data_IF_540344034384
#
_entry.id   IF_540344034384
#
_cell.length_a   1.000
_cell.length_b   1.000
_cell.length_c   1.000
_cell.angle_alpha   90.00
_cell.angle_beta   90.00
_cell.angle_gamma   90.00
#
_symmetry.space_group_name_H-M   'P 1'
#
loop_
_entity.id
_entity.type
_entity.pdbx_description
1 polymer ?
#
# COMPACT_ATOMS: atom_id res chain seq x y z
N UNK A 1 34.61 -2.46 0.36
CA UNK A 1 32.96 -1.36 -0.08
C UNK A 1 31.35 -1.93 0.63
N UNK A 2 30.85 -1.62 1.28
CA UNK A 2 29.88 -1.66 1.62
C UNK A 2 28.88 -1.49 0.71
N UNK A 3 27.49 -3.28 0.68
CA UNK A 3 26.27 -3.04 -0.43
C UNK A 3 25.74 -2.15 -0.54
N UNK A 4 25.26 -0.97 -1.42
CA UNK A 4 24.58 0.16 -1.34
C UNK A 4 23.29 -0.76 -2.00
N UNK A 5 22.95 -0.72 -0.43
CA UNK A 5 21.25 -1.17 -0.76
C UNK A 5 20.54 -0.27 -0.95
N UNK A 6 20.02 0.05 -2.27
CA UNK A 6 19.83 1.13 -2.88
C UNK A 6 17.61 0.71 -2.54
N UNK A 7 17.41 1.22 -1.94
CA UNK A 7 15.98 0.83 -1.97
C UNK A 7 14.91 1.96 -2.89
N UNK A 8 14.46 1.23 -3.83
CA UNK A 8 13.79 1.82 -4.89
C UNK A 8 12.30 2.03 -4.13
N UNK A 9 11.42 3.25 -4.66
CA UNK A 9 10.15 4.03 -4.21
C UNK A 9 9.52 2.96 -4.34
N UNK A 10 9.05 2.15 -5.60
CA UNK A 10 7.98 0.90 -5.87
C UNK A 10 8.24 -0.26 -4.43
N UNK A 11 9.55 -0.71 -4.32
CA UNK A 11 9.55 -1.90 -2.77
C UNK A 11 9.34 -0.89 -1.73
N UNK A 12 9.68 0.48 -1.21
CA UNK A 12 9.15 0.79 -0.50
C UNK A 12 7.89 1.40 -0.09
N UNK A 13 7.33 1.39 -1.03
CA UNK A 13 5.47 1.92 -1.53
C UNK A 13 4.57 0.35 -0.78
N UNK A 14 5.40 -0.69 -1.80
CA UNK A 14 5.33 -2.06 -1.54
C UNK A 14 4.88 -2.53 -0.47
N UNK A 15 6.01 -2.38 0.32
CA UNK A 15 6.13 -3.22 2.10
C UNK A 15 5.72 -1.89 2.85
N UNK A 16 4.94 -0.53 2.75
CA UNK A 16 4.27 0.46 3.02
C UNK A 16 2.86 -0.19 3.40
N UNK A 17 2.19 -0.69 2.01
CA UNK A 17 0.68 -1.35 2.08
C UNK A 17 0.86 -2.81 2.52
N UNK A 18 1.53 -3.49 2.59
CA UNK A 18 1.99 -4.24 3.04
C UNK A 18 1.95 -4.28 4.82
N UNK A 19 2.50 -3.25 5.82
CA UNK A 19 2.10 -2.76 6.43
C UNK A 19 0.88 -2.37 7.30
N UNK A 20 0.92 -1.38 6.24
CA UNK A 20 -0.62 -0.89 6.68
C UNK A 20 -1.64 -1.57 6.49
N UNK A 21 -1.63 -2.99 5.65
CA UNK A 21 -2.80 -4.09 6.34
C UNK A 21 -3.06 -4.68 7.12
N UNK A 22 -1.24 -4.91 7.68
CA UNK A 22 -1.19 -5.84 8.94
C UNK A 22 -1.51 -4.85 10.15
N UNK A 23 -1.08 -3.56 10.55
CA UNK A 23 -0.66 -2.77 11.99
C UNK A 23 -1.74 -1.69 11.45
N UNK A 24 -2.76 -1.25 10.28
CA UNK A 24 -3.71 -0.38 9.69
C UNK A 24 -2.84 1.21 9.81
N UNK A 25 -3.22 2.11 8.39
CA UNK A 25 -2.74 3.22 8.42
C UNK A 25 -2.84 3.98 8.95
N UNK A 26 -2.95 4.47 10.31
CA UNK A 26 -2.52 5.08 11.81
C UNK A 26 -1.41 5.16 12.11
N UNK A 27 -1.07 3.88 12.14
CA UNK A 27 0.49 3.32 12.91
C UNK A 27 1.61 3.44 12.22
N UNK A 28 1.61 4.20 11.02
CA UNK A 28 2.69 4.16 10.33
C UNK A 28 3.41 5.47 10.54
N UNK A 29 4.60 5.04 10.65
CA UNK A 29 5.83 6.12 11.32
C UNK A 29 6.82 5.78 9.79
N UNK A 30 8.09 6.70 10.26
CA UNK A 30 9.28 6.55 9.04
C UNK A 30 10.07 6.08 9.79
N UNK A 31 10.28 5.45 10.87
CA UNK A 31 11.06 4.43 12.01
C UNK A 31 10.27 3.14 11.80
N UNK A 32 8.82 3.24 11.96
CA UNK A 32 9.05 1.22 12.05
C UNK A 32 8.67 0.84 10.50
N UNK A 33 8.05 1.75 9.35
CA UNK A 33 7.81 1.71 8.01
C UNK A 33 9.65 1.14 7.87
N UNK A 34 10.76 1.92 8.42
CA UNK A 34 12.27 1.24 8.26
C UNK A 34 12.89 -0.04 8.72
N UNK A 35 12.09 0.01 10.16
CA UNK A 35 12.84 -1.05 10.76
C UNK A 35 11.97 -2.10 10.17
N UNK A 36 10.36 -2.41 9.46
CA UNK A 36 9.60 -3.09 8.73
C UNK A 36 11.13 -3.77 7.32
N UNK A 37 11.44 -2.41 7.09
CA UNK A 37 11.77 -3.12 5.70
C UNK A 37 13.75 -3.02 5.70
N UNK A 38 14.07 -3.25 7.28
CA UNK A 38 15.46 -3.50 7.47
C UNK A 38 16.49 -2.24 7.16
N UNK A 39 16.16 -0.76 6.73
CA UNK A 39 16.68 -0.03 6.28
C UNK A 39 16.98 1.27 7.38
N UNK A 40 17.49 2.46 7.37
CA UNK A 40 17.29 3.61 7.70
C UNK A 40 16.14 4.58 7.41
N UNK A 41 15.38 5.04 8.50
CA UNK A 41 15.13 6.24 7.53
C UNK A 41 14.80 7.12 6.20
N UNK A 42 16.29 7.28 5.71
CA UNK A 42 16.53 8.09 4.84
C UNK A 42 16.05 7.82 3.25
N UNK A 43 15.99 6.54 2.70
CA UNK A 43 15.38 6.03 1.97
C UNK A 43 13.93 6.62 1.52
N UNK A 44 13.14 6.20 2.54
CA UNK A 44 11.71 7.31 3.42
C UNK A 44 11.41 8.49 2.41
N UNK A 45 12.66 8.92 3.26
CA UNK A 45 12.33 10.57 3.02
C UNK A 45 12.55 10.91 1.45
N UNK A 46 13.70 10.14 1.21
CA UNK A 46 14.58 10.35 -0.11
C UNK A 46 13.14 10.39 -1.51
N UNK A 47 12.69 9.42 -0.74
CA UNK A 47 11.58 8.64 -2.13
C UNK A 47 9.82 9.59 -1.75
N UNK A 48 9.50 9.68 -0.97
CA UNK A 48 8.41 10.27 0.03
C UNK A 48 8.00 11.97 0.48
N UNK A 49 9.10 12.41 0.52
CA UNK A 49 9.77 13.63 1.21
C UNK A 49 8.94 13.43 2.83
N UNK A 50 7.86 12.84 3.01
CA UNK A 50 7.52 12.50 4.39
C UNK A 50 6.42 11.59 4.45
N UNK A 51 6.26 11.44 5.76
CA UNK A 51 5.18 10.19 6.13
C UNK A 51 3.70 10.26 5.11
N UNK A 52 3.39 11.90 5.64
CA UNK A 52 1.99 12.22 4.78
C UNK A 52 2.22 11.84 3.48
N UNK A 53 3.22 12.41 2.45
CA UNK A 53 3.49 12.11 1.24
C UNK A 53 3.06 10.43 0.55
N UNK A 54 3.98 9.93 2.06
CA UNK A 54 4.04 8.18 1.69
C UNK A 54 2.67 7.59 1.65
N UNK A 55 1.41 8.12 2.92
CA UNK A 55 0.62 7.89 2.86
C UNK A 55 -0.67 8.45 2.23
N UNK A 56 -0.31 9.60 1.20
CA UNK A 56 -1.44 10.07 0.91
C UNK A 56 -1.12 9.09 -1.00
N UNK A 57 0.43 8.29 -1.03
CA UNK A 57 0.91 7.71 -2.26
C UNK A 57 0.09 6.55 -2.29
N UNK A 58 -0.02 5.20 -0.60
CA UNK A 58 -1.02 4.21 -0.22
C UNK A 58 -2.01 5.02 -0.96
N UNK A 59 -2.77 5.77 -0.42
CA UNK A 59 -4.36 6.43 -0.99
C UNK A 59 -4.53 6.23 -2.00
N UNK A 60 -3.33 6.70 -3.19
CA UNK A 60 -3.53 7.04 -4.79
C UNK A 60 -3.49 5.56 -4.93
N UNK A 61 -2.87 4.45 -4.88
CA UNK A 61 -2.54 3.29 -5.25
C UNK A 61 -4.45 2.57 -4.91
N UNK A 62 -5.03 2.45 -4.09
CA UNK A 62 -5.92 1.72 -3.33
C UNK A 62 -6.76 2.64 -4.21
N UNK A 63 -7.19 3.81 -4.51
CA UNK A 63 -7.67 4.70 -5.44
C UNK A 63 -7.97 3.92 -6.74
N UNK A 64 -6.52 3.85 -7.66
CA UNK A 64 -6.48 3.40 -8.80
C UNK A 64 -7.14 1.88 -8.93
N UNK A 65 -6.74 0.87 -8.10
CA UNK A 65 -7.43 -0.67 -7.64
C UNK A 65 -8.72 -0.24 -7.49
N UNK A 66 -9.17 0.22 -6.79
CA UNK A 66 -11.01 0.33 -6.85
C UNK A 66 -11.07 0.72 -7.93
N UNK A 67 -10.78 2.25 -8.68
CA UNK A 67 -11.42 2.94 -9.71
C UNK A 67 -10.95 1.51 -11.02
N UNK A 68 -10.38 0.44 -10.80
CA UNK A 68 -9.87 0.09 -12.12
C UNK A 68 -11.26 -1.04 -11.85
N UNK A 69 -11.23 -1.51 -10.83
CA UNK A 69 -12.42 -2.85 -9.83
C UNK A 69 -14.00 -2.48 -10.73
N UNK A 70 -14.25 -0.57 -10.10
CA UNK A 70 -15.39 -0.31 -10.53
C UNK A 70 -15.42 -0.32 -11.83
N UNK A 71 -14.21 0.13 -12.92
CA UNK A 71 -14.92 0.30 -14.65
C UNK A 71 -15.16 -1.64 -14.91
N UNK A 72 -14.77 -2.26 -14.31
CA UNK A 72 -15.22 -4.02 -14.73
C UNK A 72 -16.44 -4.67 -13.89
N UNK A 73 -17.59 -3.55 -13.39
CA UNK A 73 -18.46 -3.48 -12.31
C UNK A 73 -19.51 -3.48 -13.87
N UNK A 74 -20.82 -3.42 -14.12
CA UNK A 74 -22.21 -2.66 -14.43
C UNK A 74 -22.77 -2.92 -13.59
N UNK A 75 -23.29 -1.78 -12.18
CA UNK A 75 -24.40 -1.67 -11.20
C UNK A 75 -25.13 -0.20 -11.11
N UNK A 76 -26.81 -0.40 -11.50
CA UNK A 76 -27.19 0.71 -11.35
C UNK A 76 -28.42 0.82 -9.53
N UNK A 77 -27.83 0.19 -9.11
CA UNK A 77 -28.42 -0.17 -7.57
C UNK A 77 -27.35 0.26 -6.00
N UNK A 78 -27.90 0.99 -5.10
CA UNK A 78 -27.27 1.30 -4.24
C UNK A 78 -26.66 -0.32 -3.77
N UNK A 79 -27.73 -0.85 -3.58
CA UNK A 79 -27.26 -2.64 -2.84
C UNK A 79 -25.94 -3.41 -3.70
N UNK A 80 -26.12 -3.03 -4.79
CA UNK A 80 -24.69 -3.66 -5.67
C UNK A 80 -23.33 -2.97 -5.25
N UNK A 81 -23.17 -1.56 -5.17
CA UNK A 81 -22.38 -0.64 -4.64
C UNK A 81 -21.75 -0.97 -3.41
N UNK A 82 -22.49 -1.18 -2.42
CA UNK A 82 -21.99 -2.04 -0.88
C UNK A 82 -21.71 -3.49 -0.94
N UNK A 83 -21.89 -3.88 -2.21
CA UNK A 83 -21.53 -5.21 -1.95
C UNK A 83 -20.33 -5.12 -3.02
N UNK A 84 -20.00 -4.27 -4.09
CA UNK A 84 -19.02 -4.30 -4.88
C UNK A 84 -17.44 -3.84 -3.60
N UNK A 85 -18.44 -2.48 -2.32
CA UNK A 85 -17.36 -1.85 -1.52
C UNK A 85 -16.72 -3.56 -0.79
N UNK A 86 -17.85 -4.21 -0.16
CA UNK A 86 -17.49 -5.79 0.33
C UNK A 86 -16.36 -5.93 -0.30
N UNK A 87 -16.80 -6.37 -1.49
CA UNK A 87 -16.06 -7.53 -2.52
C UNK A 87 -14.33 -7.25 -2.63
N UNK A 88 -14.49 -5.49 -2.63
CA UNK A 88 -13.28 -4.67 -2.94
C UNK A 88 -12.33 -4.79 -1.72
N UNK A 89 -13.14 -5.00 -0.40
CA UNK A 89 -12.04 -4.89 0.37
C UNK A 89 -11.54 -6.32 1.01
N UNK A 90 -12.30 -7.46 0.48
CA UNK A 90 -11.77 -8.58 0.71
C UNK A 90 -10.84 -8.85 -0.40
N UNK A 91 -11.20 -8.37 -1.90
CA UNK A 91 -9.67 -8.56 -2.89
C UNK A 91 -8.60 -8.31 -2.06
N UNK A 92 -8.79 -6.63 -1.99
CA UNK A 92 -7.68 -5.82 -1.68
C UNK A 92 -6.66 -6.77 -0.30
N UNK A 93 -6.98 -7.44 0.34
CA UNK A 93 -7.06 -8.43 1.87
C UNK A 93 -5.91 -9.70 0.93
N UNK A 94 -6.58 -9.82 -0.19
CA UNK A 94 -6.22 -10.99 -0.45
C UNK A 94 -4.99 -10.51 -2.09
N UNK A 95 -4.75 -9.32 -2.31
CA UNK A 95 -4.06 -9.13 -3.23
C UNK A 95 -2.73 -8.64 -2.34
N UNK A 96 -2.88 -7.73 -1.27
CA UNK A 96 -1.66 -7.75 -0.58
C UNK A 96 -1.15 -8.87 0.55
N UNK A 97 -2.03 -10.05 0.59
CA UNK A 97 -1.46 -11.71 0.90
C UNK A 97 -0.58 -12.04 -0.12
N UNK A 98 -1.22 -11.98 -1.14
CA UNK A 98 -0.29 -12.68 -2.72
C UNK A 98 0.85 -11.88 -3.08
N UNK A 99 1.12 -10.73 -2.61
CA UNK A 99 2.18 -10.02 -3.03
C UNK A 99 3.41 -10.36 -2.06
N UNK A 100 2.77 -10.61 -0.53
CA UNK A 100 4.04 -11.14 0.25
C UNK A 100 4.42 -12.41 -0.06
N UNK A 101 3.45 -13.47 -0.90
CA UNK A 101 4.89 -14.51 -1.09
C UNK A 101 5.60 -14.48 -2.34
N UNK A 102 5.83 -13.34 -3.08
CA UNK A 102 6.38 -13.36 -4.12
C UNK A 102 7.76 -12.89 -3.67
N UNK A 103 8.11 -12.40 -2.74
CA UNK A 103 9.25 -11.63 -2.31
C UNK A 103 9.87 -12.58 -1.26
#
# INVERSE_FOLDING_TARGET
>A
MGRVTNYSKEYLLFKSMVYVEEYGMKSITARELAEFCGCSTYPIYTHFNSISGLKEKILEEITVYFENYLAECSSDDVLSIVYLLKDFFLSMKVFVKSLQNLI
#
